data_IF_987301532710
#
_entry.id   IF_987301532710
#
_cell.length_a   1.000
_cell.length_b   1.000
_cell.length_c   1.000
_cell.angle_alpha   90.00
_cell.angle_beta   90.00
_cell.angle_gamma   90.00
#
_symmetry.space_group_name_H-M   'P 1'
#
loop_
_entity.id
_entity.type
_entity.pdbx_description
1 polymer ?
#
# COMPACT_ATOMS: atom_id res chain seq x y z
N UNK A 1 9.34 4.97 -23.37
CA UNK A 1 8.64 3.76 -23.39
C UNK A 1 7.75 3.40 -24.08
N UNK A 2 7.23 2.30 -24.42
CA UNK A 2 5.62 1.53 -25.05
C UNK A 2 5.07 0.84 -24.29
N UNK A 3 3.64 1.13 -23.76
CA UNK A 3 2.99 0.12 -22.75
C UNK A 3 3.03 -1.08 -23.32
N UNK A 4 3.36 -1.89 -22.47
CA UNK A 4 2.79 -3.28 -22.73
C UNK A 4 1.31 -4.15 -22.32
N UNK A 5 0.52 -5.26 -22.48
CA UNK A 5 -0.37 -5.28 -22.53
C UNK A 5 -0.53 -5.98 -20.90
N UNK A 6 0.50 -6.06 -20.48
CA UNK A 6 0.87 -6.54 -18.97
C UNK A 6 1.21 -5.42 -18.20
N UNK A 7 0.65 -4.13 -18.83
CA UNK A 7 1.67 -2.73 -18.18
C UNK A 7 0.29 -2.33 -16.66
N UNK A 8 0.54 -2.20 -15.62
CA UNK A 8 -0.04 -1.30 -14.69
C UNK A 8 0.26 -0.08 -14.34
N UNK A 9 -0.49 1.18 -14.04
CA UNK A 9 0.18 2.33 -13.46
C UNK A 9 0.72 2.14 -12.30
N UNK A 10 -0.15 1.65 -11.44
CA UNK A 10 0.39 1.53 -10.04
C UNK A 10 1.59 1.54 -9.63
N UNK A 11 2.56 1.07 -9.90
CA UNK A 11 3.83 1.12 -9.42
C UNK A 11 4.66 2.26 -9.85
N UNK A 12 4.12 3.28 -10.80
CA UNK A 12 4.57 4.90 -10.60
C UNK A 12 3.95 5.37 -10.05
N UNK A 13 2.92 5.04 -9.06
CA UNK A 13 2.33 6.65 -8.69
C UNK A 13 1.74 6.33 -7.18
N UNK A 14 1.30 4.47 -6.88
CA UNK A 14 1.02 4.24 -5.52
C UNK A 14 1.64 3.94 -4.52
N UNK A 15 1.78 4.58 -3.29
CA UNK A 15 2.12 3.95 -1.97
C UNK A 15 1.00 3.47 -1.35
N UNK A 16 1.18 1.90 -0.91
CA UNK A 16 0.58 1.21 -0.14
C UNK A 16 1.19 0.97 0.87
N UNK A 17 0.25 0.58 2.15
CA UNK A 17 1.05 -0.33 3.34
C UNK A 17 -0.06 -1.59 3.68
N UNK A 18 0.72 -2.39 4.51
CA UNK A 18 -0.35 -2.79 4.93
C UNK A 18 -0.93 -2.73 6.34
N UNK A 19 -1.65 -3.05 7.21
CA UNK A 19 -1.94 -2.57 8.99
C UNK A 19 -0.65 -2.74 10.10
N UNK A 20 0.48 -3.66 9.47
CA UNK A 20 1.70 -3.14 10.34
C UNK A 20 2.84 -2.47 9.90
N UNK A 21 2.48 -1.55 8.74
CA UNK A 21 3.40 -0.66 7.96
C UNK A 21 4.02 -0.79 7.37
N UNK A 22 4.27 -2.12 7.09
CA UNK A 22 4.87 -2.41 6.06
C UNK A 22 4.32 -1.86 4.68
N UNK A 23 5.67 -1.43 3.52
CA UNK A 23 5.27 -1.13 1.97
C UNK A 23 4.94 -2.16 1.33
N UNK A 24 3.82 -2.09 0.53
CA UNK A 24 3.41 -2.94 -1.10
C UNK A 24 3.45 -2.28 -1.56
N UNK A 25 3.92 -3.28 -3.14
CA UNK A 25 4.21 -2.88 -4.60
C UNK A 25 2.51 -2.32 -5.06
N UNK A 26 1.84 -2.93 -4.43
CA UNK A 26 -0.09 -2.55 -4.63
C UNK A 26 -0.71 -3.18 -3.60
N UNK A 27 -2.22 -2.05 -3.38
CA UNK A 27 -3.11 -2.85 -2.35
C UNK A 27 -3.76 -4.35 -2.56
N UNK A 28 -3.70 -4.86 -4.40
CA UNK A 28 -4.25 -6.12 -4.05
C UNK A 28 -3.12 -7.02 -4.56
N UNK A 29 -1.66 -6.59 -3.97
CA UNK A 29 -1.19 -7.78 -4.87
C UNK A 29 -1.14 -8.76 -3.45
N UNK A 30 -0.33 -10.18 -3.72
CA UNK A 30 -0.63 -11.06 -3.22
C UNK A 30 -0.10 -11.11 -1.97
N UNK A 31 -0.69 -11.52 -0.86
CA UNK A 31 -0.26 -11.49 0.54
C UNK A 31 0.90 -12.55 0.52
N UNK A 32 2.12 -11.92 1.61
CA UNK A 32 3.11 -12.81 1.88
C UNK A 32 4.13 -12.53 0.78
N UNK A 33 4.10 -11.85 -1.02
CA UNK A 33 4.89 -11.99 -1.94
C UNK A 33 5.35 -10.63 -2.27
N UNK A 34 4.52 -9.47 -1.57
CA UNK A 34 4.26 -8.25 -2.19
C UNK A 34 4.83 -7.08 -1.35
N UNK A 35 5.81 -7.03 -0.46
CA UNK A 35 6.13 -6.47 0.09
C UNK A 35 7.58 -5.65 -0.53
N UNK A 36 7.83 -4.61 -0.50
CA UNK A 36 9.14 -4.20 -0.35
C UNK A 36 10.26 -4.10 0.56
N UNK A 37 11.17 -4.89 -0.11
CA UNK A 37 12.28 -5.60 1.12
C UNK A 37 13.41 -5.18 0.67
N UNK A 38 14.30 -4.78 1.57
CA UNK A 38 15.68 -4.81 1.10
C UNK A 38 16.57 -5.53 0.90
N UNK A 39 17.82 -5.63 0.87
CA UNK A 39 18.98 -7.15 -0.16
C UNK A 39 19.01 -7.98 1.14
N UNK A 40 18.16 -7.68 2.53
CA UNK A 40 18.31 -9.12 3.54
C UNK A 40 17.33 -9.83 3.26
N UNK A 41 15.95 -8.97 2.91
CA UNK A 41 14.53 -9.72 2.63
C UNK A 41 13.59 -8.89 3.54
N UNK A 42 14.01 -7.47 3.95
CA UNK A 42 13.18 -7.52 5.58
C UNK A 42 12.34 -6.78 4.82
N UNK A 43 11.17 -6.52 5.04
CA UNK A 43 10.26 -5.26 4.68
C UNK A 43 10.44 -4.08 5.12
N UNK A 44 10.51 -2.90 4.14
CA UNK A 44 10.58 -1.83 4.36
C UNK A 44 9.32 -0.85 5.17
N UNK A 45 9.68 -0.20 6.03
CA UNK A 45 8.22 0.14 6.91
C UNK A 45 8.08 1.67 7.05
N UNK A 46 6.46 2.48 6.36
CA UNK A 46 6.27 3.63 6.35
C UNK A 46 6.98 4.62 7.43
N UNK A 47 7.04 3.94 8.86
CA UNK A 47 7.65 4.93 10.17
C UNK A 47 8.81 5.02 10.76
N UNK A 48 9.82 4.02 9.31
CA UNK A 48 11.56 3.99 9.40
C UNK A 48 11.61 4.74 7.96
N UNK A 49 11.18 4.37 6.73
CA UNK A 49 11.80 4.84 5.54
C UNK A 49 10.84 6.05 5.07
N UNK A 50 10.91 6.64 3.85
CA UNK A 50 10.51 7.52 2.86
C UNK A 50 9.91 6.91 1.91
N UNK A 51 8.92 7.37 1.50
CA UNK A 51 8.67 6.97 -0.45
C UNK A 51 10.09 6.88 -1.13
N UNK A 52 10.91 7.96 -1.04
CA UNK A 52 11.91 8.44 -1.87
C UNK A 52 13.26 7.10 -1.59
N UNK A 53 13.01 6.47 -0.38
CA UNK A 53 13.96 5.34 0.42
C UNK A 53 13.69 4.03 -0.87
N UNK A 54 11.93 4.15 -1.14
CA UNK A 54 11.81 2.72 -1.45
C UNK A 54 10.90 2.96 -2.78
N UNK A 55 11.30 4.04 -3.72
CA UNK A 55 10.37 3.84 -4.65
C UNK A 55 11.46 3.43 -5.81
N UNK A 56 13.30 3.23 -5.60
CA UNK A 56 13.85 2.77 -6.82
C UNK A 56 14.45 1.51 -6.16
N UNK A 57 13.99 0.71 -5.24
CA UNK A 57 14.98 -0.35 -4.94
C UNK A 57 14.46 -1.53 -6.33
N UNK A 58 15.74 -2.40 -5.56
CA UNK A 58 15.38 -3.58 -7.00
C UNK A 58 13.94 -3.79 -7.26
N UNK A 59 13.05 -4.40 -5.75
CA UNK A 59 11.50 -4.89 -6.10
C UNK A 59 11.29 -3.90 -6.92
N UNK A 60 10.70 -2.59 -6.61
CA UNK A 60 9.92 -2.02 -7.50
C UNK A 60 10.76 -1.35 -9.28
N UNK A 61 12.02 -1.78 -9.38
CA UNK A 61 12.91 -1.81 -10.93
C UNK A 61 12.69 -2.81 -11.86
N UNK A 62 12.63 -4.14 -11.23
CA UNK A 62 12.32 -5.28 -11.20
C UNK A 62 10.96 -5.09 -11.65
N UNK A 63 9.95 -4.80 -11.03
CA UNK A 63 8.65 -4.77 -11.22
C UNK A 63 8.19 -3.94 -12.13
N UNK A 64 8.66 -2.99 -12.61
CA UNK A 64 8.49 -1.70 -13.40
C UNK A 64 8.87 -2.14 -14.98
N UNK A 65 10.11 -3.07 -14.57
CA UNK A 65 10.66 -4.00 -16.17
C UNK A 65 9.93 -4.64 -16.12
N UNK A 66 9.31 -5.84 -15.44
CA UNK A 66 8.82 -7.30 -15.95
C UNK A 66 7.71 -6.76 -16.87
N UNK A 67 7.19 -5.56 -16.11
CA UNK A 67 5.39 -4.92 -16.63
C UNK A 67 6.19 -4.66 -17.93
N UNK A 68 6.57 -3.71 -17.99
CA UNK A 68 6.87 -3.16 -19.37
C UNK A 68 7.48 -4.01 -20.62
N UNK A 69 7.97 -5.36 -20.02
CA UNK A 69 9.03 -5.77 -20.87
C UNK A 69 7.28 -7.21 -21.31
N UNK A 70 5.99 -6.86 -21.26
CA UNK A 70 4.96 -7.77 -21.13
C UNK A 70 5.13 -9.23 -20.05
N UNK A 71 5.56 -9.52 -19.18
CA UNK A 71 5.80 -10.54 -18.13
C UNK A 71 5.14 -10.41 -17.13
N UNK A 72 4.59 -11.27 -16.70
CA UNK A 72 3.47 -10.94 -16.17
C UNK A 72 4.15 -12.11 -14.40
N UNK A 73 4.42 -10.80 -13.61
CA UNK A 73 4.87 -10.73 -12.39
C UNK A 73 4.06 -11.86 -11.32
N UNK A 74 4.82 -12.43 -10.38
CA UNK A 74 4.00 -13.35 -9.48
C UNK A 74 3.27 -12.97 -8.37
N UNK A 75 3.56 -11.12 -8.02
CA UNK A 75 2.84 -10.55 -6.97
C UNK A 75 2.10 -10.84 -7.66
N UNK A 76 1.45 -10.06 -8.69
CA UNK A 76 -0.03 -9.58 -9.43
C UNK A 76 -0.71 -10.66 -9.89
N UNK A 77 -0.49 -11.49 -9.05
CA UNK A 77 -1.37 -13.33 -9.79
C UNK A 77 -2.67 -13.08 -9.86
N UNK A 78 -3.60 -12.39 -8.62
CA UNK A 78 -4.74 -12.07 -8.66
C UNK A 78 -5.39 -11.32 -10.00
N UNK A 79 -4.52 -10.33 -10.44
CA UNK A 79 -5.57 -9.78 -11.81
C UNK A 79 -5.13 -10.56 -12.88
N UNK A 80 -3.97 -11.60 -13.01
CA UNK A 80 -3.62 -12.36 -14.09
C UNK A 80 -4.84 -13.21 -13.58
N UNK A 81 -5.41 -14.04 -12.83
CA UNK A 81 -6.36 -14.75 -12.63
C UNK A 81 -8.11 -14.33 -12.79
N UNK A 82 -7.91 -12.86 -12.81
CA UNK A 82 -9.16 -12.46 -12.91
C UNK A 82 -9.56 -11.68 -14.49
N UNK A 83 -8.60 -11.77 -15.37
CA UNK A 83 -8.19 -11.45 -16.45
C UNK A 83 -8.79 -12.73 -17.41
N UNK A 84 -7.77 -14.15 -16.61
CA UNK A 84 -7.83 -14.90 -17.83
C UNK A 84 -9.06 -15.67 -17.76
N UNK A 85 -9.95 -14.97 -16.61
CA UNK A 85 -12.07 -15.67 -16.86
C UNK A 85 -12.26 -14.61 -17.47
N UNK A 86 -11.52 -13.61 -18.21
CA UNK A 86 -12.54 -12.43 -19.23
C UNK A 86 -12.51 -11.36 -17.77
N UNK A 87 -12.60 -11.62 -16.31
CA UNK A 87 -13.15 -10.56 -15.79
C UNK A 87 -11.91 -9.27 -15.70
N UNK A 88 -13.00 -7.80 -15.67
CA UNK A 88 -12.11 -6.75 -15.02
C UNK A 88 -10.67 -6.67 -14.24
N UNK A 89 -9.70 -6.52 -14.48
CA UNK A 89 -9.29 -6.74 -13.05
C UNK A 89 -8.99 -5.19 -12.62
N UNK A 90 -8.47 -5.28 -11.47
CA UNK A 90 -7.97 -4.25 -10.56
C UNK A 90 -6.82 -3.54 -11.52
N UNK A 91 -5.42 -3.91 -12.04
CA UNK A 91 -4.86 -3.21 -12.80
C UNK A 91 -5.51 -2.61 -13.95
N UNK A 92 -6.58 -2.86 -15.12
CA UNK A 92 -6.98 -2.53 -15.48
C UNK A 92 -8.35 -1.74 -15.48
N UNK A 93 -8.91 -1.66 -14.27
CA UNK A 93 -9.14 -0.71 -13.85
C UNK A 93 -8.33 0.78 -13.72
N UNK A 94 -7.56 0.23 -13.02
CA UNK A 94 -6.55 1.45 -12.42
C UNK A 94 -5.88 2.17 -13.71
N UNK A 95 -5.58 1.21 -14.33
CA UNK A 95 -4.96 2.03 -16.04
C UNK A 95 -6.19 3.22 -16.69
N UNK A 96 -7.22 3.06 -16.29
CA UNK A 96 -8.16 3.19 -16.92
C UNK A 96 -8.58 4.71 -16.32
N UNK A 97 -8.35 4.61 -14.62
CA UNK A 97 -8.61 6.02 -13.77
C UNK A 97 -7.38 6.94 -13.90
N UNK A 98 -6.70 6.13 -14.18
CA UNK A 98 -5.48 6.97 -14.33
C UNK A 98 -4.54 7.34 -15.37
N UNK A 99 -4.97 7.22 -16.64
CA UNK A 99 -4.72 6.79 -17.82
C UNK A 99 -3.88 8.28 -18.30
N UNK A 100 -4.12 9.38 -17.72
CA UNK A 100 -3.56 10.91 -17.61
C UNK A 100 -2.21 10.21 -17.13
N UNK A 101 -1.80 9.90 -16.27
CA UNK A 101 -0.46 9.88 -15.98
C UNK A 101 0.42 8.52 -16.32
N UNK A 102 -0.01 7.88 -17.60
CA UNK A 102 0.78 6.66 -18.12
C UNK A 102 1.89 7.48 -19.48
N UNK A 103 1.88 8.27 -20.03
CA UNK A 103 2.09 8.22 -21.06
C UNK A 103 3.43 9.10 -20.04
N UNK A 104 3.42 10.26 -18.93
CA UNK A 104 4.64 10.74 -18.17
C UNK A 104 5.63 9.74 -17.53
N UNK A 105 4.46 8.32 -17.05
CA UNK A 105 5.24 7.44 -16.25
C UNK A 105 6.66 6.52 -17.06
N UNK A 106 5.60 6.27 -18.56
CA UNK A 106 6.17 5.84 -19.83
C UNK A 106 7.87 6.40 -20.45
N UNK A 107 7.57 7.71 -20.26
CA UNK A 107 8.36 8.42 -21.01
C UNK A 107 9.74 8.73 -19.60
N UNK A 108 9.02 9.28 -18.58
CA UNK A 108 10.73 9.01 -17.60
C UNK A 108 10.63 7.72 -17.08
N UNK A 109 10.37 6.92 -17.19
CA UNK A 109 11.40 5.22 -16.84
C UNK A 109 12.52 5.06 -17.64
N UNK A 110 13.43 5.10 -16.70
CA UNK A 110 14.91 4.74 -17.36
C UNK A 110 15.08 3.15 -17.74
N UNK A 111 15.92 2.59 -18.60
CA UNK A 111 15.71 1.32 -18.62
C UNK A 111 16.24 0.46 -17.90
N UNK A 112 16.69 0.75 -16.86
CA UNK A 112 16.80 0.13 -15.44
C UNK A 112 15.93 0.11 -14.33
N UNK A 113 14.44 0.39 -15.16
CA UNK A 113 13.42 0.34 -14.39
C UNK A 113 13.27 1.96 -13.18
N UNK A 114 14.42 2.86 -13.06
CA UNK A 114 14.30 3.58 -12.54
C UNK A 114 12.88 4.68 -12.66
N UNK A 115 12.20 5.13 -11.83
CA UNK A 115 11.46 6.12 -11.96
C UNK A 115 11.27 7.33 -11.10
N UNK A 116 10.89 8.50 -11.66
CA UNK A 116 10.46 9.64 -10.64
C UNK A 116 9.70 9.01 -9.27
N UNK A 117 9.77 9.83 -8.23
CA UNK A 117 9.01 9.93 -6.78
C UNK A 117 7.40 10.15 -7.31
N UNK A 118 7.01 9.94 -7.34
CA UNK A 118 5.35 10.27 -7.61
C UNK A 118 4.00 9.69 -6.69
N UNK A 119 3.76 10.20 -5.73
CA UNK A 119 2.72 9.75 -4.40
C UNK A 119 1.43 10.39 -5.36
N UNK A 120 0.50 9.69 -6.04
CA UNK A 120 -0.15 10.40 -6.63
C UNK A 120 -1.88 9.63 -5.48
N UNK A 121 -1.59 8.13 -5.87
CA UNK A 121 -2.65 7.30 -5.07
C UNK A 121 -2.16 7.22 -3.81
N UNK A 122 -2.28 6.82 -2.42
CA UNK A 122 -2.21 6.61 -1.01
C UNK A 122 -3.12 5.50 -0.67
N UNK A 123 -2.94 4.32 -0.45
CA UNK A 123 -3.05 3.38 0.34
C UNK A 123 -2.87 2.69 1.79
N UNK A 124 -3.24 3.97 2.74
CA UNK A 124 -2.96 3.27 3.76
C UNK A 124 -4.04 2.39 5.17
N UNK A 125 -3.34 1.55 5.52
CA UNK A 125 -3.58 0.83 6.61
C UNK A 125 -3.27 1.26 7.91
N UNK A 126 -4.44 1.90 8.26
CA UNK A 126 -3.41 2.46 9.61
C UNK A 126 -3.40 1.79 11.18
N UNK A 127 -3.08 0.36 11.07
CA UNK A 127 -3.00 -0.67 12.20
C UNK A 127 -4.33 -1.05 12.17
N UNK A 128 -4.45 -1.52 13.36
CA UNK A 128 -5.63 -2.35 13.68
C UNK A 128 -6.40 -1.35 14.91
N UNK A 129 -6.35 -0.40 15.75
CA UNK A 129 -7.03 0.12 16.33
C UNK A 129 -8.41 0.49 15.74
N UNK A 130 -9.22 -0.34 16.69
CA UNK A 130 -10.63 -0.45 16.16
C UNK A 130 -11.49 -0.16 17.69
N UNK A 131 -12.30 0.40 17.30
CA UNK A 131 -13.86 0.06 18.20
C UNK A 131 -14.81 -1.00 17.88
N UNK A 132 -14.65 -1.78 17.36
CA UNK A 132 -15.95 -2.48 16.61
C UNK A 132 -14.85 -3.82 16.63
N UNK A 133 -15.61 -4.97 16.68
CA UNK A 133 -15.55 -6.33 16.51
C UNK A 133 -16.34 -7.04 15.63
N UNK A 134 -16.29 -7.11 14.50
CA UNK A 134 -16.90 -6.95 13.38
C UNK A 134 -16.52 -8.52 12.93
N UNK A 135 -18.07 -9.63 12.51
CA UNK A 135 -17.85 -10.70 12.64
C UNK A 135 -16.69 -11.30 11.61
N UNK A 136 -16.62 -10.18 10.26
CA UNK A 136 -15.56 -10.43 9.25
C UNK A 136 -14.28 -10.08 9.90
N UNK A 137 -13.94 -9.48 10.86
CA UNK A 137 -12.81 -8.68 10.98
C UNK A 137 -11.81 -9.99 11.68
N UNK A 138 -10.56 -9.48 11.54
CA UNK A 138 -9.25 -10.69 12.39
C UNK A 138 -8.30 -9.40 13.35
N UNK A 139 -7.80 -10.24 13.90
CA UNK A 139 -6.60 -9.22 14.79
C UNK A 139 -5.93 -8.31 14.05
N UNK A 140 -5.37 -8.52 13.11
CA UNK A 140 -4.58 -7.66 12.19
C UNK A 140 -5.48 -6.57 11.20
N UNK A 141 -6.85 -6.46 11.44
CA UNK A 141 -7.67 -5.77 11.11
C UNK A 141 -8.62 -4.72 12.30
N UNK A 142 -8.48 -5.30 13.34
CA UNK A 142 -9.75 -4.84 14.76
C UNK A 142 -8.55 -5.89 15.83
N UNK A 143 -7.87 -4.49 17.02
CA UNK A 143 -7.17 -5.10 18.04
C UNK A 143 -8.31 -5.76 19.20
N UNK A 144 -9.52 -5.72 19.12
CA UNK A 144 -10.99 -6.25 19.77
C UNK A 144 -10.65 -7.71 19.48
N UNK A 145 -10.07 -8.38 18.97
CA UNK A 145 -10.62 -9.66 18.00
C UNK A 145 -8.80 -10.11 19.14
N UNK A 146 -8.26 -9.62 19.41
CA UNK A 146 -6.51 -10.23 19.75
C UNK A 146 -6.83 -11.03 20.93
N UNK A 147 -7.23 -10.75 21.77
CA UNK A 147 -7.63 -11.90 23.15
C UNK A 147 -8.43 -13.24 22.42
N UNK A 148 -9.59 -13.13 22.06
CA UNK A 148 -10.21 -14.09 21.22
C UNK A 148 -9.96 -15.32 20.25
N UNK A 149 -9.06 -14.77 19.63
CA UNK A 149 -8.15 -15.22 18.63
C UNK A 149 -6.87 -15.89 19.27
N UNK A 150 -6.77 -16.11 20.78
CA UNK A 150 -5.70 -17.38 21.21
C UNK A 150 -6.57 -18.15 21.54
N UNK A 151 -7.72 -18.42 22.24
CA UNK A 151 -8.66 -19.36 22.29
C UNK A 151 -9.41 -20.40 21.31
N UNK A 152 -9.16 -19.76 20.25
CA UNK A 152 -10.00 -20.55 18.50
C UNK A 152 -8.81 -20.41 17.88
N UNK A 153 -9.18 -21.60 17.22
CA UNK A 153 -8.44 -21.54 15.61
C UNK A 153 -8.90 -21.28 15.28
N UNK A 154 -8.46 -20.01 14.20
CA UNK A 154 -8.97 -19.23 12.81
C UNK A 154 -9.47 -19.82 12.30
N UNK A 155 -10.50 -20.00 11.44
CA UNK A 155 -11.41 -20.67 10.92
C UNK A 155 -10.60 -21.86 9.85
N UNK A 156 -9.55 -21.46 9.02
CA UNK A 156 -8.21 -21.38 8.39
C UNK A 156 -6.92 -22.74 9.35
N UNK A 157 -7.23 -22.74 10.53
CA UNK A 157 -6.67 -23.32 11.39
C UNK A 157 -5.87 -22.59 12.12
N UNK A 158 -5.38 -21.28 11.81
CA UNK A 158 -4.16 -20.79 11.96
C UNK A 158 -4.20 -19.91 13.65
N UNK A 159 -2.97 -20.61 14.44
CA UNK A 159 -2.98 -19.62 15.13
C UNK A 159 -2.05 -18.61 15.54
N UNK A 160 -2.37 -17.70 16.38
CA UNK A 160 -1.25 -16.83 16.71
C UNK A 160 -0.18 -17.39 18.00
N UNK A 161 1.00 -16.94 17.80
CA UNK A 161 1.93 -17.18 18.92
C UNK A 161 1.63 -16.22 20.19
N UNK A 162 2.20 -16.27 20.90
CA UNK A 162 2.23 -15.04 22.32
C UNK A 162 3.12 -14.09 21.70
N UNK A 163 4.21 -13.88 20.98
CA UNK A 163 4.44 -12.68 20.32
C UNK A 163 3.82 -12.07 19.15
N UNK A 164 3.44 -12.91 18.55
CA UNK A 164 2.51 -12.21 17.21
C UNK A 164 1.13 -11.78 17.90
N UNK A 165 0.75 -12.40 18.93
CA UNK A 165 -0.35 -11.40 19.96
C UNK A 165 0.18 -10.18 20.47
N UNK A 166 1.03 -10.41 21.15
CA UNK A 166 1.86 -9.20 21.78
C UNK A 166 2.16 -7.80 20.86
N UNK A 167 2.21 -8.37 19.80
CA UNK A 167 2.77 -7.04 18.28
C UNK A 167 1.29 -6.80 18.23
N UNK A 168 -0.10 -7.89 17.86
CA UNK A 168 -0.89 -7.17 17.34
C UNK A 168 -2.07 -6.07 18.53
N UNK A 169 -1.57 -6.85 19.78
CA UNK A 169 -2.50 -5.80 20.80
C UNK A 169 -1.53 -4.48 20.65
N UNK A 170 -0.16 -4.20 20.73
CA UNK A 170 0.74 -3.08 20.54
C UNK A 170 0.49 -2.53 19.18
N UNK A 171 0.21 -2.36 17.99
CA UNK A 171 0.29 -2.21 17.14
C UNK A 171 -0.10 -0.44 16.73
N UNK A 172 1.01 0.31 16.96
CA UNK A 172 0.32 1.93 17.32
C UNK A 172 1.67 2.42 16.41
N UNK A 173 2.12 2.20 15.08
CA UNK A 173 2.73 2.67 14.38
C UNK A 173 2.13 3.96 13.90
N UNK A 174 0.48 4.59 13.73
CA UNK A 174 0.46 5.77 13.23
C UNK A 174 0.54 6.77 14.00
N UNK A 175 0.87 6.27 15.72
CA UNK A 175 1.33 7.59 16.43
C UNK A 175 2.50 7.82 16.11
N UNK A 176 3.31 7.42 15.08
CA UNK A 176 4.93 7.48 15.56
C UNK A 176 4.47 8.64 14.14
N UNK A 177 5.27 9.88 14.87
CA UNK A 177 5.81 11.63 14.31
C UNK A 177 6.11 11.10 12.58
N UNK A 178 7.12 10.25 12.68
CA UNK A 178 8.26 9.76 11.42
C UNK A 178 7.26 9.23 10.12
N UNK A 179 6.27 8.65 10.74
CA UNK A 179 4.91 8.00 9.49
C UNK A 179 5.02 9.25 8.56
N UNK A 180 4.45 10.62 9.59
CA UNK A 180 3.59 11.30 8.79
C UNK A 180 4.88 12.46 8.12
N UNK A 181 5.66 12.73 8.64
CA UNK A 181 6.77 12.95 8.17
C UNK A 181 7.34 12.61 6.67
N UNK A 182 7.61 11.82 6.74
CA UNK A 182 7.76 10.82 5.75
C UNK A 182 7.07 10.63 4.49
N UNK A 183 5.64 10.99 4.85
CA UNK A 183 4.65 11.32 3.77
C UNK A 183 4.57 12.85 3.00
N UNK A 184 5.20 13.95 3.99
CA UNK A 184 4.98 15.20 3.56
C UNK A 184 5.70 15.16 2.41
N UNK A 185 6.58 14.79 2.06
CA UNK A 185 6.92 15.27 0.48
C UNK A 185 6.69 14.60 -0.65
N UNK A 186 5.36 13.81 -0.37
CA UNK A 186 4.58 13.41 -1.38
C UNK A 186 3.12 14.39 -1.88
N UNK A 187 2.89 14.96 -0.96
CA UNK A 187 1.52 15.83 -0.30
C UNK A 187 1.29 16.83 -1.79
N UNK A 188 2.35 17.11 -2.40
CA UNK A 188 2.25 17.92 -3.78
C UNK A 188 2.04 17.08 -5.12
N UNK A 189 2.22 16.15 -4.90
CA UNK A 189 1.61 14.82 -6.12
C UNK A 189 0.03 14.43 -5.45
N UNK A 190 0.10 14.30 -4.35
CA UNK A 190 -1.33 13.62 -4.08
C UNK A 190 -3.02 13.84 -4.89
N UNK A 191 -3.48 13.00 -5.09
CA UNK A 191 -4.68 13.17 -5.76
C UNK A 191 -6.03 12.37 -5.12
N UNK A 192 -5.23 11.15 -4.72
CA UNK A 192 -6.25 10.32 -3.77
C UNK A 192 -5.80 9.70 -2.49
N UNK A 193 -6.77 9.84 -1.35
CA UNK A 193 -5.93 9.17 -0.32
C UNK A 193 -6.71 8.04 0.11
N UNK A 194 -6.78 7.05 0.38
CA UNK A 194 -7.80 5.66 0.87
C UNK A 194 -6.99 5.44 2.20
N UNK A 195 -7.97 5.29 3.01
CA UNK A 195 -7.45 4.98 4.55
C UNK A 195 -8.62 4.24 5.09
N UNK A 196 -7.73 2.79 5.77
CA UNK A 196 -8.82 1.63 5.65
C UNK A 196 -7.68 1.57 7.70
N UNK A 197 -7.96 0.12 7.68
CA UNK A 197 -6.78 -0.41 8.97
C UNK A 197 -8.20 -0.65 9.98
N UNK A 198 -7.98 -0.41 11.04
CA UNK A 198 -9.15 -1.38 12.14
C UNK A 198 -10.11 -0.42 11.59
N UNK A 199 -10.42 1.20 12.61
CA UNK A 199 -11.60 2.53 12.48
C UNK A 199 -10.51 3.59 11.68
N UNK A 200 -10.17 3.82 10.75
CA UNK A 200 -9.12 5.27 10.28
C UNK A 200 -9.27 6.33 11.24
N UNK A 201 -10.82 6.88 11.39
CA UNK A 201 -10.94 7.57 12.74
C UNK A 201 -10.56 8.36 13.93
N UNK A 202 -10.23 7.18 14.32
CA UNK A 202 -9.83 6.57 15.67
C UNK A 202 -7.87 7.23 16.01
N UNK A 203 -7.24 6.47 14.59
CA UNK A 203 -6.01 7.13 14.57
C UNK A 203 -5.72 8.75 14.28
N UNK A 204 -5.36 9.33 15.37
CA UNK A 204 -5.61 10.65 15.49
C UNK A 204 -4.81 11.68 14.86
N UNK A 205 -3.60 11.07 14.34
CA UNK A 205 -2.47 11.58 14.04
C UNK A 205 -2.41 11.72 11.87
N UNK A 206 -3.91 10.94 11.69
CA UNK A 206 -3.78 11.49 10.29
C UNK A 206 -4.84 12.40 9.56
N UNK A 207 -4.58 13.62 10.79
CA UNK A 207 -5.46 14.61 10.80
C UNK A 207 -4.14 15.95 10.58
N UNK A 208 -2.68 15.20 10.90
CA UNK A 208 -1.94 16.07 10.56
C UNK A 208 -1.52 15.70 9.15
N UNK A 209 -1.81 14.83 8.48
CA UNK A 209 -1.90 15.14 6.65
C UNK A 209 -2.99 15.81 6.29
N UNK A 210 -4.07 15.70 6.93
CA UNK A 210 -5.23 16.63 6.58
C UNK A 210 -5.20 18.48 6.66
N UNK A 211 -4.59 18.38 7.74
CA UNK A 211 -4.11 20.01 8.17
C UNK A 211 -3.16 20.20 7.15
N UNK A 212 -2.17 19.52 6.79
CA UNK A 212 -1.13 19.94 6.05
C UNK A 212 -1.63 19.82 4.81
N UNK A 213 -2.61 19.49 3.99
CA UNK A 213 -3.29 19.39 2.45
C UNK A 213 -3.93 21.26 2.62
N UNK A 214 -4.61 21.16 3.64
CA UNK A 214 -5.71 22.21 4.01
C UNK A 214 -4.45 23.40 3.97
N UNK A 215 -3.29 23.74 4.37
CA UNK A 215 -2.44 24.74 4.13
C UNK A 215 -1.33 24.92 2.80
N UNK A 216 -1.55 23.61 2.21
CA UNK A 216 -1.31 23.87 1.11
C UNK A 216 -2.06 24.02 -0.11
N UNK A 217 -3.62 24.42 0.55
CA UNK A 217 -4.71 24.88 -0.45
C UNK A 217 -5.07 23.41 -1.20
N UNK A 218 -4.34 22.30 -1.00
CA UNK A 218 -4.48 20.91 -1.60
C UNK A 218 -5.80 20.63 -1.99
N UNK A 219 -6.60 20.61 -0.18
CA UNK A 219 -7.60 19.69 -0.11
C UNK A 219 -8.76 19.29 -1.02
N UNK A 220 -9.07 20.77 -1.92
CA UNK A 220 -10.17 20.86 -2.62
C UNK A 220 -9.85 20.15 -3.92
N UNK A 221 -8.26 19.19 -4.09
CA UNK A 221 -8.33 18.92 -5.51
C UNK A 221 -7.96 17.04 -4.98
N UNK A 222 -7.80 17.42 -3.55
CA UNK A 222 -7.88 15.68 -3.26
C UNK A 222 -9.03 14.72 -2.91
N UNK A 223 -9.29 13.36 -3.32
CA UNK A 223 -10.33 12.61 -3.36
C UNK A 223 -10.10 12.14 -1.76
N UNK A 224 -10.64 12.18 -1.04
CA UNK A 224 -11.03 10.85 0.47
C UNK A 224 -11.53 10.07 0.68
N UNK A 225 -10.86 8.83 0.66
CA UNK A 225 -11.83 7.75 0.85
C UNK A 225 -11.47 6.69 2.18
#
# INVERSE_FOLDING_TARGET
MKQSDTFCILPWMHIATNSSGNYRVCCNSTPGQNFITDESGAPYKIYKNSPDEIWNTKVYKDLRKDLLDGKKPKMCVRCWREEATGIKSAREGFNESYKEHIEEALENTKEDGTAPVKGVYVDLRLGNLCNLKCRMCNPWASNQWVEEWNTKTSYDGSTIDNKERDRLAHMNWPTNQSTWENLMPIIDTVEEIYLTGGEPTLALEQYKLFDRCIELNKAKDIILK
#
